data_IF_384426592828
#
_entry.id   IF_384426592828
#
_cell.length_a   1.000
_cell.length_b   1.000
_cell.length_c   1.000
_cell.angle_alpha   90.00
_cell.angle_beta   90.00
_cell.angle_gamma   90.00
#
_symmetry.space_group_name_H-M   'P 1'
#
loop_
_entity.id
_entity.type
_entity.pdbx_description
1 polymer ?
#
# COMPACT_ATOMS: atom_id res chain seq x y z
N UNK A 1 -12.21 -26.39 -12.66
CA UNK A 1 -11.17 -25.13 -13.44
C UNK A 1 -9.86 -26.20 -14.28
N UNK A 2 -9.55 -26.05 -14.81
CA UNK A 2 -8.07 -26.49 -16.01
C UNK A 2 -7.23 -25.88 -15.44
N UNK A 3 -5.81 -26.30 -15.67
CA UNK A 3 -4.45 -25.76 -14.74
C UNK A 3 -4.53 -24.20 -15.92
N UNK A 4 -5.17 -24.17 -17.17
CA UNK A 4 -5.06 -23.28 -17.71
C UNK A 4 -6.01 -22.44 -17.28
N UNK A 5 -7.04 -22.71 -16.73
CA UNK A 5 -7.93 -21.57 -16.22
C UNK A 5 -7.17 -20.84 -14.92
N UNK A 6 -6.40 -22.00 -13.93
CA UNK A 6 -6.08 -21.56 -13.03
C UNK A 6 -5.03 -20.45 -13.32
N UNK A 7 -3.95 -20.50 -14.33
CA UNK A 7 -2.73 -19.66 -14.51
C UNK A 7 -3.39 -18.53 -15.03
N UNK A 8 -4.77 -18.38 -15.92
CA UNK A 8 -5.49 -17.19 -16.62
C UNK A 8 -6.21 -16.44 -15.22
N UNK A 9 -6.48 -17.06 -14.02
CA UNK A 9 -6.94 -16.15 -12.85
C UNK A 9 -5.65 -15.67 -11.77
N UNK A 10 -4.52 -16.35 -12.28
CA UNK A 10 -3.20 -15.72 -11.37
C UNK A 10 -2.95 -14.58 -11.93
N UNK A 11 -2.24 -14.75 -13.61
CA UNK A 11 -2.84 -13.92 -14.29
C UNK A 11 -3.80 -12.46 -14.74
N UNK A 12 -4.79 -12.69 -14.28
CA UNK A 12 -5.58 -11.10 -14.15
C UNK A 12 -5.35 -11.06 -12.08
N UNK A 13 -5.00 -12.00 -11.38
CA UNK A 13 -5.29 -11.45 -9.66
C UNK A 13 -3.67 -10.26 -9.71
N UNK A 14 -2.55 -10.93 -10.86
CA UNK A 14 -1.35 -10.12 -10.68
C UNK A 14 -1.86 -8.63 -11.01
N UNK A 15 -2.48 -8.70 -12.64
CA UNK A 15 -2.91 -7.45 -13.09
C UNK A 15 -3.52 -6.87 -12.20
N UNK A 16 -4.21 -7.20 -10.92
CA UNK A 16 -5.16 -6.43 -10.41
C UNK A 16 -4.45 -6.00 -8.76
N UNK A 17 -3.42 -6.66 -8.68
CA UNK A 17 -2.33 -6.53 -7.39
C UNK A 17 -1.40 -5.26 -8.07
N UNK A 18 -0.93 -5.00 -9.09
CA UNK A 18 -0.28 -4.23 -9.78
C UNK A 18 -0.90 -2.53 -10.07
N UNK A 19 -2.51 -2.95 -10.06
CA UNK A 19 -3.86 -1.57 -10.09
C UNK A 19 -3.52 -1.25 -8.84
N UNK A 20 -3.91 -2.13 -7.73
CA UNK A 20 -3.74 -1.84 -6.46
C UNK A 20 -2.53 -0.82 -5.75
N UNK A 21 -1.36 -1.56 -6.07
CA UNK A 21 0.09 -1.26 -6.00
C UNK A 21 -0.06 0.62 -6.23
N UNK A 22 -0.49 0.66 -7.12
CA UNK A 22 -0.63 1.92 -7.82
C UNK A 22 -1.09 3.43 -7.42
N UNK A 23 -2.61 2.23 -7.10
CA UNK A 23 -3.06 3.52 -6.02
C UNK A 23 -2.66 3.89 -4.78
N UNK A 24 -2.50 2.70 -4.52
CA UNK A 24 -1.92 3.17 -3.06
C UNK A 24 -0.63 3.19 -2.73
N UNK A 25 0.28 3.90 -3.30
CA UNK A 25 1.45 4.33 -4.23
C UNK A 25 0.71 5.76 -4.54
N UNK A 26 -0.39 5.78 -4.61
CA UNK A 26 -0.52 7.57 -5.17
C UNK A 26 -1.08 8.09 -3.23
N UNK A 27 -1.81 7.29 -2.85
CA UNK A 27 -2.54 7.52 -1.74
C UNK A 27 -1.24 7.75 -0.80
N UNK A 28 0.10 6.97 -1.22
CA UNK A 28 1.29 7.47 0.26
C UNK A 28 1.79 8.44 -0.15
N UNK A 29 1.93 9.46 -1.75
CA UNK A 29 2.37 10.41 -2.24
C UNK A 29 1.40 11.78 -1.66
N UNK A 30 0.14 11.77 -1.51
CA UNK A 30 -0.94 12.59 -0.73
C UNK A 30 -0.67 12.86 0.53
N UNK A 31 -0.47 11.30 1.16
CA UNK A 31 -0.25 11.60 2.63
C UNK A 31 1.22 12.11 3.20
N UNK A 32 2.30 11.76 2.07
CA UNK A 32 3.45 12.71 2.21
C UNK A 32 3.28 13.97 2.02
N UNK A 33 2.41 14.62 1.26
CA UNK A 33 2.20 16.50 1.50
C UNK A 33 1.49 16.15 2.38
N UNK A 34 0.38 16.13 3.15
CA UNK A 34 -0.75 16.26 3.99
C UNK A 34 0.33 16.25 5.57
N UNK A 35 1.21 15.38 5.69
CA UNK A 35 2.33 15.40 6.67
C UNK A 35 3.04 16.41 6.55
N UNK A 36 3.76 16.67 5.34
CA UNK A 36 4.31 18.47 5.14
C UNK A 36 3.66 19.59 5.75
N UNK A 37 2.11 19.18 5.29
CA UNK A 37 1.82 20.64 5.58
C UNK A 37 1.27 20.39 7.14
N UNK A 38 0.68 19.41 7.55
CA UNK A 38 0.76 19.56 9.18
C UNK A 38 1.78 19.65 9.90
N UNK A 39 3.24 19.24 9.41
CA UNK A 39 4.81 19.95 10.19
C UNK A 39 4.53 21.37 10.19
N UNK A 40 4.47 21.95 8.97
CA UNK A 40 4.60 23.70 8.78
C UNK A 40 3.39 24.20 9.37
N UNK A 41 2.40 23.78 9.72
CA UNK A 41 1.20 24.29 10.60
C UNK A 41 0.93 23.94 11.93
N UNK A 42 1.35 22.75 12.21
CA UNK A 42 1.03 22.62 13.84
C UNK A 42 3.12 22.58 14.67
N UNK A 43 3.82 22.90 14.02
CA UNK A 43 5.63 22.55 13.96
C UNK A 43 5.63 23.15 15.91
N UNK A 44 4.80 24.43 16.48
CA UNK A 44 5.39 24.80 17.57
C UNK A 44 3.92 24.49 18.45
N UNK A 45 2.88 23.84 18.43
CA UNK A 45 1.94 23.68 18.91
C UNK A 45 1.93 22.08 19.63
N UNK A 46 1.67 22.02 20.71
CA UNK A 46 1.83 21.02 22.09
C UNK A 46 0.59 21.02 22.26
N UNK A 47 -0.15 22.03 21.38
CA UNK A 47 -1.85 21.18 22.28
C UNK A 47 -2.22 19.74 21.31
N UNK A 48 -2.97 18.62 22.32
CA UNK A 48 -2.90 17.65 22.44
C UNK A 48 -3.46 16.82 21.08
N UNK A 49 -4.24 18.00 20.26
CA UNK A 49 -5.37 17.62 19.16
C UNK A 49 -4.19 17.77 17.78
N UNK A 50 -2.93 18.65 18.54
CA UNK A 50 -1.76 18.22 17.31
C UNK A 50 -0.74 17.27 17.81
N UNK A 51 -0.46 16.73 18.55
CA UNK A 51 0.23 15.70 18.45
C UNK A 51 -0.76 14.18 18.19
N UNK A 52 -2.22 14.53 18.28
CA UNK A 52 -2.92 13.00 17.60
C UNK A 52 -2.81 13.49 16.04
N UNK A 53 -3.21 14.63 15.51
CA UNK A 53 -2.79 15.02 14.34
C UNK A 53 -1.77 14.11 13.72
N UNK A 54 -0.33 14.52 14.40
CA UNK A 54 0.95 14.10 13.66
C UNK A 54 0.93 12.40 13.68
N UNK A 55 0.40 11.89 15.43
CA UNK A 55 0.72 10.49 14.87
C UNK A 55 -0.54 9.77 14.45
N UNK A 56 -1.36 10.36 13.77
CA UNK A 56 -2.21 10.03 12.94
C UNK A 56 -1.82 9.72 11.80
N UNK A 57 -0.95 10.67 11.19
CA UNK A 57 -0.67 10.74 9.81
C UNK A 57 0.47 9.38 9.82
N UNK A 58 1.48 9.89 11.03
CA UNK A 58 2.22 8.92 11.14
C UNK A 58 2.07 7.11 11.09
N UNK A 59 0.75 6.90 11.34
CA UNK A 59 0.26 5.81 11.68
C UNK A 59 -0.25 5.08 10.54
N UNK A 60 -0.76 6.15 9.78
CA UNK A 60 -1.66 6.36 7.86
C UNK A 60 -0.56 5.88 7.11
N UNK A 61 0.64 6.97 7.11
CA UNK A 61 2.05 6.37 6.58
C UNK A 61 2.14 5.20 6.40
N UNK A 62 2.83 4.70 7.83
CA UNK A 62 3.32 2.95 8.54
C UNK A 62 1.99 1.81 7.93
N UNK A 63 0.94 2.47 7.61
CA UNK A 63 -0.30 1.37 7.31
C UNK A 63 -0.15 1.64 5.31
N UNK A 64 0.06 2.59 4.62
CA UNK A 64 0.75 2.37 3.47
C UNK A 64 1.65 1.64 3.01
N UNK A 65 3.26 1.32 3.74
CA UNK A 65 3.85 0.66 4.11
C UNK A 65 3.73 -0.70 3.85
N UNK A 66 3.06 -0.98 5.07
CA UNK A 66 2.23 -2.26 5.49
C UNK A 66 1.34 -2.22 4.03
N UNK A 67 0.87 -1.98 4.26
CA UNK A 67 -0.13 -2.47 2.19
C UNK A 67 0.60 -3.07 1.43
N UNK A 68 1.56 -2.05 0.85
CA UNK A 68 2.58 -2.12 -0.17
C UNK A 68 3.00 -3.25 0.00
N UNK A 69 3.65 -3.85 0.94
CA UNK A 69 4.55 -4.66 1.34
C UNK A 69 3.83 -6.12 1.24
N UNK A 70 2.68 -5.75 1.87
CA UNK A 70 1.34 -7.42 1.37
C UNK A 70 1.36 -7.58 -0.08
N UNK A 71 0.79 -6.38 -0.64
CA UNK A 71 0.62 -6.59 -1.89
C UNK A 71 1.72 -7.39 -2.81
N UNK A 72 3.26 -6.65 -2.56
CA UNK A 72 4.26 -7.52 -3.09
C UNK A 72 4.76 -8.66 -2.38
N UNK A 73 4.39 -9.34 -1.25
CA UNK A 73 4.41 -10.97 -0.63
C UNK A 73 3.19 -11.71 -1.51
N UNK A 74 2.11 -10.87 -2.10
CA UNK A 74 1.06 -11.63 -2.41
C UNK A 74 1.07 -11.98 -4.38
N UNK A 75 2.11 -10.85 -4.79
CA UNK A 75 2.69 -11.06 -6.02
C UNK A 75 3.52 -12.14 -6.10
N UNK A 76 4.31 -12.15 -5.10
CA UNK A 76 5.78 -13.48 -5.34
C UNK A 76 4.94 -14.61 -5.16
N UNK A 77 3.81 -14.44 -4.10
CA UNK A 77 3.67 -16.08 -4.01
C UNK A 77 2.65 -16.26 -5.41
N UNK A 78 1.90 -15.68 -5.80
CA UNK A 78 1.59 -15.57 -7.33
C UNK A 78 2.00 -16.15 -8.21
N UNK A 79 3.49 -15.32 -8.14
CA UNK A 79 4.24 -15.81 -9.43
C UNK A 79 4.95 -17.01 -9.12
N UNK A 80 5.72 -17.67 -7.78
CA UNK A 80 5.68 -18.91 -7.44
C UNK A 80 5.33 -19.74 -7.70
N UNK A 81 3.62 -20.02 -7.48
CA UNK A 81 2.80 -20.77 -7.96
C UNK A 81 2.43 -21.21 -9.38
N UNK A 82 2.59 -20.06 -9.73
CA UNK A 82 1.95 -19.59 -11.38
C UNK A 82 3.60 -20.77 -12.35
N UNK A 83 4.64 -20.60 -11.35
CA UNK A 83 5.80 -21.23 -12.00
C UNK A 83 5.40 -22.88 -12.04
N UNK A 84 5.17 -23.08 -10.75
CA UNK A 84 4.84 -24.36 -9.83
C UNK A 84 4.00 -25.12 -11.46
N UNK A 85 3.27 -24.34 -11.77
CA UNK A 85 2.43 -24.88 -12.79
C UNK A 85 2.50 -24.82 -14.13
N UNK A 86 3.84 -24.66 -14.62
CA UNK A 86 4.64 -24.91 -15.61
C UNK A 86 3.54 -23.75 -16.53
#
# INVERSE_FOLDING_TARGET
>A
MSISDVKAALGEADQLLDQGKTTIEGVGAALDEVSGLVLATLHDTRRAEAEQARKAITDAIREVELTLRTIAAAQDNGNAYRQVLG
#
